data_IF_640707634147
#
_entry.id   IF_640707634147
#
_cell.length_a   1.000
_cell.length_b   1.000
_cell.length_c   1.000
_cell.angle_alpha   90.00
_cell.angle_beta   90.00
_cell.angle_gamma   90.00
#
_symmetry.space_group_name_H-M   'P 1'
#
loop_
_entity.id
_entity.type
_entity.pdbx_description
1 polymer ?
#
# COMPACT_ATOMS: atom_id res chain seq x y z
N UNK A 1 17.45 -7.86 -9.97
CA UNK A 1 16.33 -8.98 -10.15
C UNK A 1 15.41 -7.48 -10.60
N UNK A 2 14.74 -7.07 -11.16
CA UNK A 2 13.51 -6.18 -11.02
C UNK A 2 12.21 -7.28 -11.43
N UNK A 3 11.84 -7.61 -10.30
CA UNK A 3 10.55 -7.95 -10.01
C UNK A 3 9.52 -7.11 -11.51
N UNK A 4 9.29 -8.01 -12.46
CA UNK A 4 7.77 -7.88 -13.24
C UNK A 4 6.49 -7.64 -12.06
N UNK A 5 6.16 -6.33 -11.97
CA UNK A 5 5.18 -6.08 -11.30
C UNK A 5 3.62 -6.12 -12.09
N UNK A 6 3.03 -7.20 -12.09
CA UNK A 6 1.73 -7.08 -12.71
C UNK A 6 0.60 -6.06 -12.07
N UNK A 7 -0.17 -5.48 -12.68
CA UNK A 7 -0.98 -4.44 -12.35
C UNK A 7 -2.49 -5.21 -13.05
N UNK A 8 -3.22 -5.81 -12.13
CA UNK A 8 -4.38 -5.90 -12.84
C UNK A 8 -5.84 -5.37 -12.14
N UNK A 9 -6.46 -4.15 -13.23
CA UNK A 9 -7.65 -3.49 -13.16
C UNK A 9 -8.54 -4.33 -13.22
N UNK A 10 -9.81 -4.89 -12.18
CA UNK A 10 -10.90 -5.26 -12.24
C UNK A 10 -11.93 -4.46 -11.44
N UNK A 11 -12.73 -4.11 -11.95
CA UNK A 11 -14.35 -3.87 -10.87
C UNK A 11 -15.02 -4.80 -10.68
N UNK A 12 -14.93 -5.63 -9.61
CA UNK A 12 -15.66 -6.97 -8.71
C UNK A 12 -17.04 -6.17 -7.92
N UNK A 13 -18.23 -6.52 -8.02
CA UNK A 13 -19.70 -6.17 -7.54
C UNK A 13 -19.37 -6.88 -6.15
N UNK A 14 -20.80 -7.09 -5.52
CA UNK A 14 -21.43 -7.35 -4.67
C UNK A 14 -20.29 -8.16 -3.68
N UNK A 15 -19.49 -7.16 -3.27
CA UNK A 15 -18.46 -7.68 -2.29
C UNK A 15 -19.18 -7.34 -0.87
N UNK A 16 -18.96 -7.96 -0.22
CA UNK A 16 -19.19 -7.78 1.13
C UNK A 16 -18.40 -7.51 2.14
N UNK A 17 -18.80 -6.51 3.15
CA UNK A 17 -17.39 -6.17 4.29
C UNK A 17 -17.75 -6.85 5.22
N UNK A 18 -17.39 -7.90 5.98
CA UNK A 18 -17.72 -7.85 7.12
C UNK A 18 -16.33 -8.10 8.61
N UNK A 19 -16.76 -7.57 9.59
CA UNK A 19 -15.85 -7.08 10.24
C UNK A 19 -14.83 -6.23 10.05
N UNK A 20 -14.85 -5.67 9.31
CA UNK A 20 -13.79 -4.28 8.84
C UNK A 20 -12.91 -5.57 7.87
N UNK A 21 -13.26 -6.44 7.33
CA UNK A 21 -12.28 -6.99 6.42
C UNK A 21 -12.93 -7.22 5.17
N UNK A 22 -12.34 -6.09 4.22
CA UNK A 22 -12.71 -6.97 2.63
C UNK A 22 -11.92 -7.83 2.18
N UNK A 23 -12.66 -9.13 2.22
CA UNK A 23 -12.15 -10.19 1.25
C UNK A 23 -12.41 -10.12 0.24
N UNK A 24 -11.52 -9.90 -0.61
CA UNK A 24 -11.76 -9.91 -2.11
C UNK A 24 -11.51 -11.59 -2.92
N UNK A 25 -12.35 -12.06 -3.33
CA UNK A 25 -12.23 -14.25 -3.73
C UNK A 25 -11.84 -13.89 -4.97
N UNK A 26 -10.73 -13.83 -5.25
CA UNK A 26 -10.33 -14.84 -6.79
C UNK A 26 -10.62 -16.34 -7.07
N UNK A 27 -11.23 -16.58 -6.73
CA UNK A 27 -11.25 -18.22 -6.61
C UNK A 27 -12.16 -17.99 -7.58
N UNK A 28 -12.03 -19.42 -8.61
CA UNK A 28 -12.44 -19.50 -9.93
C UNK A 28 -12.23 -17.96 -10.74
N UNK A 29 -10.95 -17.62 -10.74
CA UNK A 29 -10.98 -15.82 -11.22
C UNK A 29 -9.75 -16.57 -11.87
N UNK A 30 -9.35 -16.78 -13.83
CA UNK A 30 -7.87 -17.02 -14.41
C UNK A 30 -7.01 -15.49 -14.15
N UNK A 31 -5.62 -15.70 -13.70
CA UNK A 31 -5.23 -14.42 -13.44
C UNK A 31 -4.58 -14.91 -15.35
N UNK A 32 -4.49 -13.64 -16.27
CA UNK A 32 -3.32 -13.53 -17.55
C UNK A 32 -2.07 -12.75 -17.04
N UNK A 33 -1.02 -13.33 -17.20
CA UNK A 33 0.48 -12.83 -17.11
C UNK A 33 0.94 -12.69 -18.52
N UNK A 34 1.76 -11.43 -18.83
CA UNK A 34 2.60 -11.31 -19.55
C UNK A 34 4.08 -11.50 -19.06
N UNK A 35 4.52 -12.28 -19.26
CA UNK A 35 6.50 -12.25 -18.45
C UNK A 35 7.20 -12.30 -20.05
N UNK A 36 8.97 -11.88 -19.47
CA UNK A 36 9.36 -11.98 -20.78
C UNK A 36 10.41 -13.08 -20.19
N UNK A 37 10.86 -14.20 -20.87
CA UNK A 37 11.91 -15.15 -20.58
C UNK A 37 13.08 -14.81 -21.45
N UNK A 38 14.22 -14.38 -20.55
CA UNK A 38 15.49 -14.18 -20.94
C UNK A 38 16.26 -15.62 -21.31
N UNK A 39 17.63 -15.75 -22.31
CA UNK A 39 18.63 -16.41 -22.70
C UNK A 39 18.22 -17.30 -22.80
N UNK A 40 17.25 -17.81 -24.11
CA UNK A 40 17.00 -18.62 -24.47
C UNK A 40 17.60 -18.80 -25.37
N UNK A 41 17.66 -20.13 -26.40
CA UNK A 41 18.64 -20.25 -27.56
C UNK A 41 17.46 -21.34 -28.77
N UNK A 42 17.37 -20.38 -30.05
CA UNK A 42 16.96 -20.84 -30.80
C UNK A 42 17.98 -21.98 -31.47
N UNK A 43 17.20 -23.22 -32.09
CA UNK A 43 17.92 -24.57 -32.27
C UNK A 43 17.50 -25.02 -33.77
N UNK A 44 18.18 -25.24 -35.12
CA UNK A 44 17.67 -26.03 -35.67
C UNK A 44 15.76 -25.05 -36.43
N UNK A 45 16.52 -23.88 -36.33
CA UNK A 45 14.80 -22.56 -36.27
C UNK A 45 13.45 -23.01 -35.43
N UNK A 46 13.92 -23.44 -34.73
CA UNK A 46 13.12 -24.13 -33.68
C UNK A 46 13.31 -23.72 -31.97
N UNK A 47 12.27 -23.32 -31.07
CA UNK A 47 12.50 -22.91 -29.79
C UNK A 47 11.56 -23.77 -29.08
N UNK A 48 11.66 -24.48 -28.27
CA UNK A 48 10.69 -25.11 -27.46
C UNK A 48 11.05 -24.55 -26.09
N UNK A 49 9.42 -23.99 -24.94
CA UNK A 49 9.14 -23.79 -23.73
C UNK A 49 8.69 -24.82 -23.59
N UNK A 50 8.75 -25.17 -21.68
CA UNK A 50 7.83 -25.38 -20.93
C UNK A 50 7.53 -24.53 -19.70
N UNK A 51 5.85 -24.52 -19.18
CA UNK A 51 5.94 -24.06 -18.45
C UNK A 51 5.76 -24.41 -16.85
N UNK A 52 5.79 -25.68 -17.32
CA UNK A 52 5.97 -26.96 -15.83
C UNK A 52 7.67 -26.60 -15.34
N UNK A 53 8.77 -27.10 -16.51
CA UNK A 53 10.05 -26.87 -16.16
C UNK A 53 10.91 -25.71 -15.66
N UNK A 54 10.69 -24.72 -17.06
CA UNK A 54 11.54 -23.44 -17.40
C UNK A 54 11.09 -22.13 -16.23
N UNK A 55 9.04 -21.98 -16.43
CA UNK A 55 8.85 -20.98 -16.19
C UNK A 55 8.48 -20.92 -14.82
N UNK A 56 8.35 -21.95 -14.46
CA UNK A 56 7.44 -22.07 -12.83
C UNK A 56 8.53 -22.11 -12.20
N UNK A 57 9.51 -22.84 -12.35
CA UNK A 57 11.15 -23.13 -11.34
C UNK A 57 11.64 -21.44 -11.16
N UNK A 58 12.08 -19.91 -12.40
CA UNK A 58 12.07 -18.90 -12.32
C UNK A 58 11.44 -18.19 -12.39
N UNK A 59 10.15 -18.27 -12.30
CA UNK A 59 8.68 -17.41 -11.75
C UNK A 59 8.41 -17.33 -10.74
N UNK A 60 8.54 -18.22 -9.99
CA UNK A 60 7.36 -19.02 -8.67
C UNK A 60 5.93 -18.92 -9.33
N UNK A 61 5.64 -18.96 -10.24
CA UNK A 61 4.01 -19.45 -10.76
C UNK A 61 4.29 -20.69 -10.94
N UNK A 62 3.39 -21.52 -9.96
CA UNK A 62 2.67 -22.81 -10.07
C UNK A 62 1.58 -22.48 -10.65
N UNK A 63 0.89 -23.69 -11.52
CA UNK A 63 -0.26 -23.83 -12.21
C UNK A 63 -0.71 -22.81 -13.48
N UNK A 64 0.70 -22.29 -14.01
CA UNK A 64 0.47 -21.47 -15.11
C UNK A 64 0.59 -22.11 -16.42
N UNK A 65 -0.23 -21.70 -17.21
CA UNK A 65 -0.47 -22.15 -18.65
C UNK A 65 -0.16 -21.45 -19.68
N UNK A 66 0.24 -21.84 -20.88
CA UNK A 66 0.31 -21.44 -21.98
C UNK A 66 -0.76 -20.81 -22.84
N UNK A 67 -1.23 -19.99 -22.74
CA UNK A 67 -2.85 -18.63 -23.39
C UNK A 67 -2.61 -19.57 -25.02
N UNK A 68 -3.81 -19.62 -25.90
CA UNK A 68 -3.45 -19.44 -27.62
C UNK A 68 -3.23 -18.64 -27.99
N UNK A 69 -2.73 -19.05 -29.33
CA UNK A 69 -1.78 -17.98 -29.70
C UNK A 69 -2.46 -17.19 -30.11
N UNK A 70 -2.16 -15.99 -30.21
CA UNK A 70 -2.27 -14.65 -30.82
C UNK A 70 -1.42 -13.95 -30.78
N UNK A 71 -1.08 -12.91 -32.02
CA UNK A 71 0.09 -12.36 -32.08
C UNK A 71 0.68 -10.72 -31.28
N UNK A 72 -0.30 -10.44 -30.44
CA UNK A 72 -0.01 -9.67 -29.17
C UNK A 72 0.30 -10.39 -28.37
N UNK A 73 0.41 -11.60 -27.95
CA UNK A 73 0.65 -12.19 -26.62
C UNK A 73 1.74 -12.85 -26.57
N UNK A 74 2.63 -13.19 -27.91
CA UNK A 74 3.81 -13.56 -28.15
C UNK A 74 4.84 -12.80 -28.60
N UNK A 75 6.01 -13.23 -28.72
CA UNK A 75 7.37 -12.53 -28.79
C UNK A 75 8.46 -12.97 -29.18
N UNK A 76 9.27 -13.13 -29.83
CA UNK A 76 10.48 -13.21 -30.28
C UNK A 76 11.76 -12.36 -30.61
N UNK A 77 12.33 -11.85 -29.29
CA UNK A 77 13.29 -10.65 -29.82
C UNK A 77 14.89 -11.08 -29.39
N UNK A 78 15.62 -10.94 -30.78
CA UNK A 78 16.84 -11.78 -30.92
C UNK A 78 17.68 -10.77 -30.11
N UNK A 79 19.52 -10.94 -29.88
CA UNK A 79 20.36 -10.51 -29.40
C UNK A 79 20.24 -9.05 -29.79
N UNK A 80 20.48 -8.90 -31.32
CA UNK A 80 20.40 -7.83 -32.00
C UNK A 80 19.50 -6.84 -31.61
N UNK A 81 18.45 -6.93 -30.66
CA UNK A 81 17.15 -6.24 -31.02
C UNK A 81 16.19 -6.58 -32.25
N UNK A 82 16.31 -7.52 -33.07
CA UNK A 82 15.92 -7.54 -33.98
C UNK A 82 14.33 -8.43 -33.63
N UNK A 83 12.64 -7.73 -33.61
CA UNK A 83 11.92 -8.96 -33.54
C UNK A 83 11.04 -9.12 -34.32
N UNK A 84 10.95 -10.45 -34.21
CA UNK A 84 10.40 -11.32 -34.88
C UNK A 84 8.70 -11.64 -35.16
N UNK A 85 8.13 -11.27 -35.62
CA UNK A 85 6.82 -10.97 -35.71
C UNK A 85 6.44 -12.60 -35.97
N UNK A 86 5.36 -13.02 -35.25
CA UNK A 86 4.76 -14.66 -34.95
C UNK A 86 3.43 -14.86 -36.16
N UNK A 87 3.69 -16.08 -36.54
CA UNK A 87 2.00 -16.37 -36.89
C UNK A 87 1.57 -17.45 -36.31
N UNK A 88 0.42 -18.02 -36.81
CA UNK A 88 -0.28 -18.85 -35.83
C UNK A 88 0.27 -20.47 -36.50
N UNK A 89 0.51 -20.73 -38.16
CA UNK A 89 1.74 -21.96 -38.30
C UNK A 89 3.11 -21.86 -37.51
N UNK A 90 3.34 -21.03 -37.36
CA UNK A 90 4.75 -20.97 -36.45
C UNK A 90 4.91 -21.53 -34.95
N UNK A 91 3.47 -21.64 -34.34
CA UNK A 91 3.39 -21.49 -32.71
C UNK A 91 2.51 -23.05 -32.23
N UNK A 92 2.99 -23.87 -31.83
CA UNK A 92 2.56 -25.21 -30.90
C UNK A 92 1.96 -25.01 -29.81
N UNK A 93 1.04 -25.25 -29.47
CA UNK A 93 0.26 -25.06 -27.88
C UNK A 93 0.06 -26.59 -27.48
N UNK A 94 0.65 -27.52 -26.72
CA UNK A 94 1.00 -28.87 -26.31
C UNK A 94 0.43 -28.99 -25.00
N UNK A 95 0.20 -30.59 -24.69
CA UNK A 95 -0.11 -30.76 -23.18
C UNK A 95 -1.15 -29.64 -22.18
N UNK A 96 -2.42 -29.43 -22.63
CA UNK A 96 -3.14 -28.27 -22.16
C UNK A 96 -2.47 -27.14 -21.82
N UNK A 97 -1.30 -26.87 -22.53
CA UNK A 97 -0.81 -25.40 -22.08
C UNK A 97 0.27 -25.27 -21.23
N UNK A 98 0.92 -26.61 -21.27
CA UNK A 98 2.02 -26.93 -20.78
C UNK A 98 3.35 -26.35 -21.51
N UNK A 99 3.63 -26.22 -22.74
CA UNK A 99 4.70 -26.87 -23.98
C UNK A 99 4.21 -25.79 -25.23
N UNK A 100 4.94 -24.84 -24.90
CA UNK A 100 4.99 -24.05 -26.37
C UNK A 100 5.90 -24.08 -27.10
N UNK A 101 5.85 -24.63 -28.26
CA UNK A 101 6.91 -24.98 -29.54
C UNK A 101 6.67 -23.46 -30.63
N UNK A 102 7.94 -22.71 -31.06
CA UNK A 102 8.15 -21.87 -31.88
C UNK A 102 9.09 -22.75 -32.98
N UNK A 103 8.30 -22.27 -34.44
CA UNK A 103 8.87 -23.29 -35.31
C UNK A 103 9.22 -22.59 -36.60
N UNK A 104 10.29 -22.53 -37.35
CA UNK A 104 10.02 -21.84 -38.25
C UNK A 104 10.85 -20.65 -38.35
N UNK A 105 11.32 -20.06 -37.34
CA UNK A 105 12.07 -19.17 -36.77
C UNK A 105 12.86 -18.59 -37.83
N UNK A 106 13.25 -17.09 -38.26
CA UNK A 106 13.74 -16.57 -39.10
C UNK A 106 15.68 -16.54 -38.90
N UNK A 107 15.99 -16.82 -37.70
CA UNK A 107 17.04 -17.23 -37.02
C UNK A 107 17.76 -18.00 -36.16
N UNK A 108 18.85 -18.39 -36.08
CA UNK A 108 19.16 -19.89 -35.71
C UNK A 108 20.53 -19.17 -34.47
N UNK A 109 20.95 -17.87 -35.00
CA UNK A 109 22.55 -17.76 -35.03
C UNK A 109 22.67 -16.48 -34.11
N UNK A 110 21.06 -15.92 -33.70
CA UNK A 110 21.19 -14.65 -33.30
C UNK A 110 20.76 -14.79 -31.75
N UNK A 111 21.63 -15.85 -31.06
CA UNK A 111 21.14 -16.27 -29.67
C UNK A 111 22.10 -15.10 -28.39
N UNK A 112 21.81 -15.35 -27.18
CA UNK A 112 20.24 -15.82 -26.40
C UNK A 112 19.24 -14.62 -27.16
N UNK A 113 18.29 -15.55 -27.57
CA UNK A 113 16.64 -14.84 -27.60
C UNK A 113 15.66 -13.81 -25.81
N UNK A 114 14.75 -13.37 -26.27
CA UNK A 114 14.29 -12.93 -24.91
C UNK A 114 12.81 -13.03 -25.76
N UNK A 115 12.27 -14.23 -25.10
CA UNK A 115 10.73 -14.53 -25.16
C UNK A 115 9.49 -14.28 -24.65
N UNK A 116 9.11 -12.72 -24.89
CA UNK A 116 7.60 -12.58 -24.58
C UNK A 116 6.69 -13.97 -25.00
N UNK A 117 5.73 -14.13 -23.36
CA UNK A 117 4.69 -15.09 -23.40
C UNK A 117 3.51 -14.43 -22.66
N UNK A 118 2.69 -14.84 -23.01
CA UNK A 118 1.66 -14.89 -22.04
C UNK A 118 0.60 -16.06 -21.24
N UNK A 119 0.55 -16.11 -20.11
CA UNK A 119 0.18 -16.99 -19.56
C UNK A 119 -1.14 -17.34 -18.49
N UNK A 120 -2.06 -18.27 -18.53
CA UNK A 120 -3.17 -18.06 -17.80
C UNK A 120 -2.97 -19.27 -16.54
N UNK A 121 -2.82 -18.37 -15.16
CA UNK A 121 -3.01 -18.75 -13.92
C UNK A 121 -4.05 -19.33 -13.33
N UNK A 122 -4.30 -20.68 -12.79
CA UNK A 122 -5.19 -21.31 -12.99
C UNK A 122 -5.04 -21.43 -11.37
N UNK A 123 -6.47 -21.49 -10.05
CA UNK A 123 -6.53 -21.48 -9.00
C UNK A 123 -5.96 -20.41 -8.18
N UNK A 124 -6.56 -19.16 -8.32
CA UNK A 124 -5.71 -18.32 -7.64
C UNK A 124 -6.04 -18.10 -6.38
N UNK A 125 -5.71 -18.03 -4.89
CA UNK A 125 -5.65 -17.82 -3.72
C UNK A 125 -6.14 -16.37 -3.78
N UNK A 126 -7.30 -16.17 -2.68
CA UNK A 126 -7.57 -14.77 -2.33
C UNK A 126 -6.73 -14.46 -1.42
N UNK A 127 -5.92 -12.98 -1.44
CA UNK A 127 -5.42 -12.45 -1.16
C UNK A 127 -6.56 -11.30 0.21
N UNK A 128 -6.43 -11.42 1.27
CA UNK A 128 -6.59 -10.42 2.51
C UNK A 128 -5.87 -9.25 2.50
N UNK A 129 -6.28 -8.41 2.58
CA UNK A 129 -6.12 -6.59 3.40
C UNK A 129 -6.99 -6.12 4.40
N UNK A 130 -5.77 -5.70 5.55
CA UNK A 130 -6.09 -5.48 6.65
C UNK A 130 -6.34 -3.86 7.02
N UNK A 131 -7.26 -3.70 7.21
CA UNK A 131 -7.59 -1.89 7.58
C UNK A 131 -7.02 -1.22 8.75
N UNK A 132 -5.74 -0.75 8.57
CA UNK A 132 -5.13 -0.80 9.97
C UNK A 132 -5.46 0.96 9.94
N UNK A 133 -6.22 1.21 11.24
CA UNK A 133 -6.19 2.38 11.82
C UNK A 133 -5.00 3.27 12.03
N UNK A 134 -4.92 4.59 12.18
CA UNK A 134 -4.42 5.42 13.41
C UNK A 134 -2.79 5.16 13.17
N UNK A 135 -2.24 4.89 11.97
CA UNK A 135 -1.13 4.54 11.28
C UNK A 135 -0.16 5.94 11.76
N UNK A 136 1.06 5.90 12.24
CA UNK A 136 1.94 7.43 12.58
C UNK A 136 3.13 6.72 11.85
N UNK A 137 3.89 8.21 11.47
CA UNK A 137 5.01 8.97 10.88
C UNK A 137 5.16 10.08 11.61
N UNK A 138 6.60 9.54 12.04
CA UNK A 138 7.42 11.05 12.31
C UNK A 138 8.56 11.43 11.72
N UNK A 139 7.97 13.08 10.60
CA UNK A 139 8.98 13.95 9.97
C UNK A 139 10.27 14.69 11.12
N UNK A 140 11.06 14.08 10.93
CA UNK A 140 11.92 14.91 12.04
C UNK A 140 13.40 15.28 11.35
N UNK A 141 13.19 15.58 10.11
CA UNK A 141 14.29 16.21 8.93
C UNK A 141 14.26 17.24 8.56
N UNK A 142 15.31 18.35 8.18
CA UNK A 142 15.11 19.55 7.62
C UNK A 142 16.24 19.59 6.42
N UNK A 143 16.37 20.49 5.59
CA UNK A 143 17.02 20.77 4.32
C UNK A 143 18.46 20.96 5.48
N UNK A 144 19.24 19.82 4.69
CA UNK A 144 20.54 20.15 4.72
C UNK A 144 21.42 21.09 5.14
N UNK A 145 21.17 21.72 6.92
CA UNK A 145 21.93 22.69 7.46
C UNK A 145 22.56 21.97 8.63
N UNK A 146 23.72 22.56 8.54
CA UNK A 146 25.18 22.33 9.49
C UNK A 146 24.55 22.07 11.06
N UNK A 147 23.51 23.12 11.15
CA UNK A 147 23.17 23.10 12.59
C UNK A 147 21.66 22.74 12.54
N UNK A 148 21.20 21.45 13.15
CA UNK A 148 19.96 21.54 13.17
C UNK A 148 19.28 22.32 14.36
N UNK A 149 18.30 23.13 13.75
CA UNK A 149 17.57 23.69 14.81
C UNK A 149 16.00 23.23 15.04
N UNK A 150 15.05 23.68 15.99
CA UNK A 150 13.45 23.23 16.62
C UNK A 150 13.82 21.84 16.72
N UNK A 151 14.49 21.19 16.89
CA UNK A 151 14.68 19.74 17.47
C UNK A 151 14.58 18.53 16.20
N UNK A 152 14.96 19.39 14.82
CA UNK A 152 15.07 18.52 13.47
C UNK A 152 17.00 18.37 13.45
N UNK A 153 16.84 16.96 13.07
CA UNK A 153 18.05 17.12 12.14
C UNK A 153 18.41 17.02 10.90
N UNK A 154 19.69 17.37 10.27
CA UNK A 154 19.69 17.72 9.23
C UNK A 154 19.80 16.81 8.42
N UNK A 155 19.63 16.71 6.91
CA UNK A 155 19.34 15.75 5.72
C UNK A 155 18.85 16.51 4.14
N UNK A 156 19.42 15.29 3.55
CA UNK A 156 19.74 15.66 2.11
C UNK A 156 18.63 15.07 1.29
N UNK A 157 18.40 13.89 1.85
CA UNK A 157 16.92 13.24 1.62
C UNK A 157 15.90 13.89 1.08
N UNK A 158 15.23 14.17 0.02
CA UNK A 158 14.18 14.59 -0.51
C UNK A 158 12.95 13.48 0.03
N UNK A 159 11.60 13.78 -0.18
CA UNK A 159 10.40 13.67 0.65
C UNK A 159 9.92 13.03 1.98
N UNK A 160 11.35 13.29 2.79
CA UNK A 160 11.21 13.15 4.06
C UNK A 160 11.65 14.44 5.50
N UNK A 161 11.49 15.64 4.75
CA UNK A 161 11.83 16.98 5.66
C UNK A 161 10.63 17.51 5.79
N UNK A 162 10.26 18.27 6.56
CA UNK A 162 9.33 18.97 6.86
C UNK A 162 8.99 20.39 6.12
N UNK A 163 9.90 20.70 5.36
CA UNK A 163 9.66 21.75 4.11
C UNK A 163 9.14 21.24 3.01
N UNK A 164 9.35 19.83 3.00
CA UNK A 164 9.34 19.54 1.73
C UNK A 164 7.78 19.41 1.41
N UNK A 165 7.09 20.24 -0.12
CA UNK A 165 5.75 19.88 -0.10
C UNK A 165 5.14 18.58 -0.72
N UNK A 166 5.66 17.58 -1.06
CA UNK A 166 5.81 16.29 -1.26
C UNK A 166 6.10 15.63 -0.14
N UNK A 167 5.79 14.76 0.82
CA UNK A 167 6.25 14.05 2.14
C UNK A 167 5.71 12.39 2.02
N UNK A 168 6.28 11.28 1.69
CA UNK A 168 6.11 10.49 1.66
C UNK A 168 5.56 9.60 2.91
N UNK A 169 5.11 8.27 2.94
CA UNK A 169 4.40 7.91 4.11
C UNK A 169 5.64 6.58 4.07
N UNK A 170 6.04 6.15 3.41
CA UNK A 170 6.81 5.08 3.24
C UNK A 170 5.86 3.83 3.32
N UNK A 171 4.32 3.93 2.70
CA UNK A 171 3.71 2.65 2.61
C UNK A 171 2.72 2.71 1.16
N UNK A 172 2.51 1.70 0.57
CA UNK A 172 1.38 1.85 -0.05
C UNK A 172 0.29 2.07 0.25
N UNK A 173 -1.11 2.41 -0.29
CA UNK A 173 -2.39 1.72 0.02
C UNK A 173 -2.61 2.85 1.21
N UNK A 174 -2.17 3.96 1.79
CA UNK A 174 -2.70 4.91 2.83
C UNK A 174 -4.23 5.81 1.69
N UNK A 175 -5.44 5.45 2.44
CA UNK A 175 -6.75 5.43 2.14
C UNK A 175 -7.18 6.83 2.85
N UNK A 176 -6.45 7.20 4.07
CA UNK A 176 -7.30 8.74 4.66
C UNK A 176 -6.02 9.20 5.79
N UNK A 177 -6.23 10.42 5.06
CA UNK A 177 -5.45 11.42 6.24
C UNK A 177 -6.11 11.59 7.43
N UNK A 178 -5.35 11.37 8.39
CA UNK A 178 -6.36 11.51 9.69
C UNK A 178 -6.13 12.75 10.60
N UNK A 179 -4.53 12.95 10.95
CA UNK A 179 -4.24 14.92 10.93
C UNK A 179 -2.90 14.54 10.90
N UNK A 180 -2.45 15.70 10.29
CA UNK A 180 -1.09 16.56 9.99
C UNK A 180 -0.61 17.09 11.33
N UNK A 181 0.19 17.06 12.38
CA UNK A 181 0.52 18.05 13.86
C UNK A 181 1.85 17.93 13.57
N UNK A 182 2.20 19.54 13.73
CA UNK A 182 3.32 20.39 13.64
C UNK A 182 3.73 20.35 15.06
N UNK A 183 4.56 19.89 15.47
CA UNK A 183 4.71 20.52 17.81
C UNK A 183 5.43 21.72 18.09
N UNK A 184 4.98 22.20 18.78
CA UNK A 184 4.74 23.58 19.61
C UNK A 184 6.29 24.13 20.13
N UNK A 185 7.12 22.67 20.18
CA UNK A 185 8.52 22.51 20.52
C UNK A 185 9.16 21.85 19.88
N UNK A 186 10.83 21.66 20.27
CA UNK A 186 11.86 21.13 19.61
C UNK A 186 11.56 18.93 20.04
N UNK A 187 10.25 18.63 20.61
CA UNK A 187 9.97 17.45 21.04
C UNK A 187 9.35 16.82 19.85
N UNK A 188 8.98 15.62 19.59
CA UNK A 188 7.22 15.13 18.67
C UNK A 188 5.94 15.37 19.40
N UNK A 189 4.92 15.89 18.57
CA UNK A 189 3.94 16.38 18.63
C UNK A 189 3.60 15.46 19.68
N UNK A 190 2.74 16.16 20.96
CA UNK A 190 1.94 15.56 22.35
C UNK A 190 0.38 15.54 21.52
N UNK A 191 0.07 14.35 21.86
CA UNK A 191 -1.38 14.17 21.57
C UNK A 191 -2.56 14.43 22.33
N UNK A 192 -3.69 15.29 22.05
CA UNK A 192 -4.91 15.43 23.50
C UNK A 192 -5.39 13.97 24.19
N UNK A 193 -5.38 14.05 25.41
CA UNK A 193 -5.29 12.56 26.06
C UNK A 193 -6.54 12.35 26.73
N UNK A 194 -7.93 11.85 26.77
CA UNK A 194 -8.48 11.37 27.79
C UNK A 194 -8.07 10.73 28.95
N UNK A 195 -8.30 10.64 29.88
CA UNK A 195 -8.10 10.12 31.20
C UNK A 195 -9.76 9.51 31.87
N UNK A 196 -9.69 8.21 32.08
CA UNK A 196 -10.60 7.86 32.48
C UNK A 196 -10.26 6.70 34.05
N UNK A 197 -11.56 6.18 34.64
CA UNK A 197 -11.36 5.26 36.07
C UNK A 197 -10.25 4.55 35.50
N UNK A 198 -9.36 3.75 36.87
CA UNK A 198 -8.63 2.49 36.61
C UNK A 198 -9.46 1.51 36.52
N UNK A 199 -8.70 0.76 35.90
CA UNK A 199 -9.31 -0.77 35.82
C UNK A 199 -10.15 -1.08 34.96
N UNK A 200 -10.55 -0.21 33.64
CA UNK A 200 -11.55 -0.79 32.71
C UNK A 200 -10.70 -1.19 31.71
N UNK A 201 -9.49 -1.84 31.54
CA UNK A 201 -8.86 -2.18 30.67
C UNK A 201 -8.84 -1.84 28.82
N UNK A 202 -9.34 -0.46 29.06
CA UNK A 202 -8.85 0.13 27.61
C UNK A 202 -7.87 -0.03 26.80
N UNK A 203 -7.06 -0.79 26.80
CA UNK A 203 -5.46 -1.30 26.20
C UNK A 203 -6.21 -2.82 25.58
N UNK A 204 -6.85 -3.36 26.55
CA UNK A 204 -7.90 -4.93 25.64
C UNK A 204 -9.24 -4.43 25.04
N UNK A 205 -10.22 -3.63 25.84
CA UNK A 205 -11.36 -3.49 25.65
C UNK A 205 -11.76 -2.51 24.46
N UNK A 206 -10.95 -1.83 24.14
CA UNK A 206 -10.65 -0.93 22.84
C UNK A 206 -10.28 -1.09 21.77
N UNK A 207 -10.68 0.02 20.55
CA UNK A 207 -9.66 -0.43 19.12
C UNK A 207 -8.97 0.78 18.75
N UNK A 208 -7.41 0.57 18.38
CA UNK A 208 -6.97 1.48 17.79
C UNK A 208 -7.53 2.46 16.60
N UNK A 209 -7.66 3.60 16.64
CA UNK A 209 -8.12 3.89 15.34
C UNK A 209 -9.86 4.26 15.20
N UNK A 210 -10.82 3.54 16.58
CA UNK A 210 -11.87 3.72 16.86
C UNK A 210 -12.57 5.58 17.04
N UNK A 211 -13.95 5.76 16.45
CA UNK A 211 -14.25 6.69 17.00
C UNK A 211 -14.69 6.97 18.43
N UNK A 212 -14.60 8.15 19.19
CA UNK A 212 -15.25 8.42 20.65
C UNK A 212 -16.01 9.24 20.29
N UNK A 213 -16.98 9.11 21.10
CA UNK A 213 -18.01 10.92 21.00
C UNK A 213 -18.01 10.88 22.83
N UNK A 214 -18.30 12.65 22.78
CA UNK A 214 -18.58 12.74 24.28
C UNK A 214 -19.99 12.69 23.86
N UNK A 215 -20.69 12.69 24.82
CA UNK A 215 -22.41 12.92 24.77
C UNK A 215 -23.16 14.17 24.69
N UNK A 216 -22.62 14.74 26.02
CA UNK A 216 -22.86 16.03 26.41
C UNK A 216 -22.23 17.65 25.34
N UNK A 217 -20.75 17.12 25.12
CA UNK A 217 -19.89 18.06 24.46
C UNK A 217 -20.27 17.98 23.17
N UNK A 218 -20.55 16.77 22.41
CA UNK A 218 -20.46 16.19 21.11
C UNK A 218 -19.44 16.34 20.49
N UNK A 219 -18.51 16.07 21.19
CA UNK A 219 -17.19 16.27 20.74
C UNK A 219 -16.33 15.20 20.43
N UNK A 220 -15.64 14.42 19.03
CA UNK A 220 -15.35 13.33 18.27
C UNK A 220 -14.26 13.67 18.04
N UNK A 221 -13.47 12.41 18.34
CA UNK A 221 -11.97 12.04 18.00
C UNK A 221 -11.88 10.65 17.58
N UNK A 222 -10.71 9.97 17.37
CA UNK A 222 -9.94 8.83 16.87
C UNK A 222 -9.18 8.65 17.59
N UNK A 223 -9.22 7.36 18.12
CA UNK A 223 -8.24 6.61 18.84
C UNK A 223 -6.51 6.74 18.43
N UNK A 224 -5.34 7.36 18.67
CA UNK A 224 -4.08 6.96 18.33
C UNK A 224 -3.71 5.56 19.11
N UNK A 225 -3.52 5.90 20.18
CA UNK A 225 -3.08 5.12 21.09
C UNK A 225 -3.53 5.32 22.93
N UNK A 226 -3.42 4.18 23.14
CA UNK A 226 -4.08 3.70 24.46
C UNK A 226 -3.42 3.37 25.60
N UNK A 227 -3.74 3.40 26.77
CA UNK A 227 -2.74 2.73 28.04
C UNK A 227 -4.45 1.80 28.38
N UNK A 228 -4.62 1.22 30.14
CA UNK A 228 -5.30 0.86 30.50
C UNK A 228 -6.48 1.57 30.92
N UNK A 229 -6.39 2.82 31.45
CA UNK A 229 -7.00 3.93 31.60
C UNK A 229 -7.28 5.51 30.57
N UNK A 230 -6.09 5.36 29.82
CA UNK A 230 -5.70 6.56 29.03
C UNK A 230 -6.20 6.74 27.57
N UNK A 231 -6.58 7.74 26.67
CA UNK A 231 -6.15 7.37 25.50
C UNK A 231 -5.82 8.73 24.61
N UNK A 232 -4.94 8.60 23.89
CA UNK A 232 -4.24 9.79 23.01
C UNK A 232 -5.45 9.63 22.05
N UNK A 233 -5.78 10.93 21.43
CA UNK A 233 -6.77 10.89 20.05
C UNK A 233 -6.25 11.93 19.60
N UNK A 234 -6.57 12.32 18.11
CA UNK A 234 -6.86 13.55 17.93
C UNK A 234 -8.65 13.85 17.31
N UNK A 235 -8.47 15.32 17.70
CA UNK A 235 -10.27 15.51 17.52
C UNK A 235 -10.67 15.43 15.77
N UNK A 236 -11.65 15.34 15.33
CA UNK A 236 -12.48 14.75 14.33
C UNK A 236 -13.11 15.98 13.87
N UNK A 237 -13.64 17.14 14.83
CA UNK A 237 -14.78 17.86 14.95
C UNK A 237 -14.44 18.90 15.55
N UNK A 238 -14.62 20.04 15.81
CA UNK A 238 -14.02 21.45 16.68
C UNK A 238 -14.69 21.51 18.33
N UNK A 239 -15.35 20.44 18.32
CA UNK A 239 -15.96 20.46 20.11
C UNK A 239 -14.55 19.46 20.75
N UNK A 240 -15.00 20.11 21.85
CA UNK A 240 -14.30 19.99 22.78
C UNK A 240 -14.34 18.87 24.09
N UNK A 241 -14.18 17.56 24.29
CA UNK A 241 -14.88 16.82 25.52
C UNK A 241 -14.59 17.66 26.90
N UNK A 242 -15.47 17.50 27.69
CA UNK A 242 -15.91 17.98 28.92
C UNK A 242 -15.50 16.65 30.08
N UNK A 243 -15.00 17.36 31.13
CA UNK A 243 -14.54 16.44 32.10
C UNK A 243 -15.97 16.28 32.87
N UNK A 244 -16.08 14.82 32.96
CA UNK A 244 -17.65 14.37 33.52
C UNK A 244 -18.58 13.99 32.75
N UNK A 245 -18.11 14.11 31.71
CA UNK A 245 -19.46 13.71 30.57
C UNK A 245 -19.23 11.94 30.42
N UNK A 246 -20.21 11.45 29.67
CA UNK A 246 -19.94 9.69 29.10
C UNK A 246 -19.63 9.95 28.29
N UNK A 247 -18.63 8.81 27.86
CA UNK A 247 -17.85 9.01 26.49
C UNK A 247 -17.89 7.74 25.66
N UNK A 248 -18.65 7.76 24.35
CA UNK A 248 -18.92 6.44 24.03
C UNK A 248 -17.92 5.81 23.25
N UNK A 249 -17.41 4.59 22.99
CA UNK A 249 -16.83 4.00 22.10
C UNK A 249 -17.60 3.43 20.89
N UNK A 250 -17.39 3.71 19.31
CA UNK A 250 -18.50 3.83 18.44
C UNK A 250 -18.18 2.01 17.79
N UNK A 251 -16.86 1.67 18.15
CA UNK A 251 -16.37 0.39 17.66
C UNK A 251 -16.81 -0.76 18.79
N UNK A 252 -15.90 -0.58 19.50
CA UNK A 252 -15.90 -1.41 20.89
C UNK A 252 -17.36 -1.91 21.84
N UNK A 253 -17.89 -0.41 21.59
CA UNK A 253 -19.50 -0.24 22.49
C UNK A 253 -19.07 0.14 23.74
N UNK A 254 -17.83 0.71 24.59
CA UNK A 254 -17.02 0.66 25.06
C UNK A 254 -18.48 1.97 25.79
N UNK A 255 -18.41 2.10 27.24
CA UNK A 255 -19.49 3.63 27.12
C UNK A 255 -18.56 3.99 29.34
N UNK A 256 -17.61 4.90 29.32
CA UNK A 256 -17.20 5.66 30.57
C UNK A 256 -17.38 6.90 30.53
N UNK A 257 -17.27 7.24 32.19
CA UNK A 257 -17.22 8.53 32.27
C UNK A 257 -15.72 8.83 32.44
N UNK A 258 -15.87 10.25 31.52
CA UNK A 258 -14.35 10.89 31.12
C UNK A 258 -14.14 11.51 32.52
N UNK A 259 -12.50 11.86 33.22
CA UNK A 259 -12.26 12.22 34.25
C UNK A 259 -11.47 13.10 34.42
N UNK A 260 -10.77 13.53 33.12
CA UNK A 260 -9.46 14.37 32.64
C UNK A 260 -9.43 14.75 31.15
N UNK A 261 -9.31 15.34 31.15
CA UNK A 261 -8.51 16.05 29.54
C UNK A 261 -7.28 16.57 29.99
N UNK A 262 -6.34 15.87 29.20
CA UNK A 262 -4.72 16.91 28.98
C UNK A 262 -4.81 17.80 27.19
N UNK A 263 -4.46 18.72 26.69
CA UNK A 263 -4.32 19.46 25.86
C UNK A 263 -3.03 18.85 25.12
N UNK A 264 -2.86 18.38 23.93
CA UNK A 264 -1.37 18.54 23.65
C UNK A 264 -0.87 19.73 22.95
N UNK A 265 0.53 19.25 22.65
CA UNK A 265 1.56 20.48 22.51
C UNK A 265 1.72 20.48 20.82
N UNK A 266 0.64 21.22 19.65
CA UNK A 266 0.96 20.64 18.50
C UNK A 266 -0.23 21.82 18.05
N UNK A 267 0.37 22.03 16.67
CA UNK A 267 -0.61 23.02 15.91
C UNK A 267 -1.28 22.30 14.46
N UNK A 268 -2.26 22.05 14.43
CA UNK A 268 -2.75 21.17 13.86
C UNK A 268 -2.75 22.17 12.34
N UNK A 269 -2.47 20.78 11.08
CA UNK A 269 -2.19 21.49 9.71
C UNK A 269 -2.79 20.87 9.08
N UNK A 270 -3.90 19.64 9.48
CA UNK A 270 -4.44 19.10 8.13
C UNK A 270 -4.91 19.65 7.24
N UNK A 271 -5.81 20.75 7.30
CA UNK A 271 -6.25 21.28 6.08
C UNK A 271 -5.24 21.62 5.53
N UNK A 272 -3.61 21.62 5.47
CA UNK A 272 -2.67 22.33 4.67
C UNK A 272 -1.84 21.30 3.76
N UNK A 273 -2.98 20.04 3.69
CA UNK A 273 -2.24 18.64 2.92
C UNK A 273 -3.17 17.68 2.45
N UNK A 274 -2.89 17.24 1.27
CA UNK A 274 -4.14 16.43 0.73
C UNK A 274 -3.31 14.97 0.63
N UNK A 275 -3.77 14.03 0.38
CA UNK A 275 -3.50 12.49 0.95
C UNK A 275 -3.47 12.12 -0.93
N UNK A 276 -2.28 11.98 -1.12
CA UNK A 276 -2.13 11.42 -2.96
C UNK A 276 -1.54 9.85 -2.44
N UNK A 277 -2.57 8.37 -3.03
CA UNK A 277 -2.62 7.09 -2.42
C UNK A 277 -1.27 6.99 -3.15
N UNK A 278 -0.79 7.45 -4.21
CA UNK A 278 0.45 6.79 -5.13
C UNK A 278 -0.44 5.99 -6.63
N UNK A 279 -1.54 5.74 -6.27
CA UNK A 279 -1.96 5.00 -6.93
C UNK A 279 -2.24 5.49 -8.77
N UNK A 280 -1.71 5.16 -9.59
CA UNK A 280 -2.05 5.72 -10.75
C UNK A 280 -2.35 4.22 -11.81
N UNK A 281 -2.76 4.82 -13.31
CA UNK A 281 -3.23 3.60 -13.97
C UNK A 281 -2.55 2.36 -14.14
N UNK A 282 -0.90 2.66 -14.24
CA UNK A 282 0.04 2.04 -14.15
C UNK A 282 0.48 1.83 -13.75
N UNK A 283 0.96 2.32 -12.58
CA UNK A 283 2.16 2.34 -11.18
C UNK A 283 1.30 2.26 -10.21
N UNK A 284 1.56 1.53 -9.18
CA UNK A 284 1.56 1.54 -7.76
C UNK A 284 3.04 2.12 -7.03
N UNK A 285 2.89 3.54 -6.66
CA UNK A 285 4.11 4.30 -5.97
C UNK A 285 3.76 4.19 -4.22
N UNK A 286 4.35 4.99 -3.74
CA UNK A 286 4.16 5.05 -2.16
C UNK A 286 3.06 6.02 -1.99
N UNK A 287 2.67 6.14 -1.06
CA UNK A 287 1.37 6.83 -0.76
C UNK A 287 2.68 8.28 -0.22
N UNK A 288 1.87 9.23 -0.33
CA UNK A 288 2.43 10.82 -0.29
C UNK A 288 1.23 11.67 0.32
N UNK A 289 1.66 13.08 1.55
CA UNK A 289 0.70 14.37 1.10
C UNK A 289 1.68 14.61 0.79
N UNK A 290 0.62 16.02 0.22
CA UNK A 290 1.00 16.84 -0.89
C UNK A 290 0.77 18.40 -0.01
N UNK A 291 1.37 19.24 0.01
CA UNK A 291 1.26 20.67 0.39
C UNK A 291 0.11 21.51 0.23
N UNK A 292 -0.63 21.99 0.38
CA UNK A 292 -1.27 22.90 -0.26
C UNK A 292 -0.47 24.23 -0.56
N UNK A 293 -0.38 24.24 -2.17
CA UNK A 293 0.54 25.91 -2.60
C UNK A 293 0.59 26.84 -1.68
N UNK A 294 -0.44 27.44 -0.95
CA UNK A 294 -0.96 28.57 -0.35
C UNK A 294 -0.58 28.33 1.46
N UNK A 295 -0.11 27.18 1.69
CA UNK A 295 0.33 27.25 3.00
C UNK A 295 1.47 27.44 3.77
N UNK A 296 1.61 27.63 4.77
CA UNK A 296 2.47 28.09 5.04
C UNK A 296 3.36 26.92 5.68
N UNK A 297 4.98 27.15 5.25
CA UNK A 297 6.03 25.69 5.54
C UNK A 297 6.56 25.33 7.24
N UNK A 298 6.20 24.03 7.31
CA UNK A 298 6.01 24.08 8.66
C UNK A 298 7.86 23.68 8.84
N UNK A 299 8.19 24.15 10.55
CA UNK A 299 9.04 24.69 10.81
C UNK A 299 10.05 23.35 12.11
N UNK A 300 8.93 22.73 12.41
CA UNK A 300 9.32 21.85 13.44
C UNK A 300 8.55 20.51 12.97
N UNK A 301 9.10 19.62 13.83
CA UNK A 301 8.83 18.03 13.53
C UNK A 301 7.00 18.03 13.10
N UNK A 302 6.95 17.05 12.29
CA UNK A 302 5.71 17.15 12.33
C UNK A 302 5.34 15.32 12.71
N UNK A 303 3.84 14.90 12.89
CA UNK A 303 3.24 13.65 13.64
C UNK A 303 2.63 13.73 12.56
N UNK A 304 2.47 12.52 11.32
CA UNK A 304 1.35 12.45 10.44
C UNK A 304 0.05 11.28 10.84
N UNK A 305 -0.62 11.18 10.64
CA UNK A 305 -1.54 10.60 10.94
C UNK A 305 -2.57 9.79 10.04
N UNK A 306 -2.50 8.46 9.66
CA UNK A 306 -3.18 8.03 8.46
C UNK A 306 -4.04 6.62 8.76
N UNK A 307 -4.83 6.02 7.91
CA UNK A 307 -5.15 5.01 7.87
C UNK A 307 -4.80 3.97 6.60
N UNK A 308 -4.67 2.98 6.20
CA UNK A 308 -4.17 2.22 5.20
C UNK A 308 -4.53 1.23 5.27
N UNK A 309 -4.07 0.22 4.25
CA UNK A 309 -4.44 -1.33 3.90
C UNK A 309 -3.30 -1.77 3.83
N UNK A 310 -3.11 -2.90 4.12
CA UNK A 310 -2.15 -3.88 4.30
C UNK A 310 -2.19 -5.38 3.93
N UNK A 311 -1.70 -6.25 2.80
CA UNK A 311 -1.43 -7.12 2.78
C UNK A 311 -1.37 -8.31 3.94
N UNK A 312 -2.02 -8.82 4.52
CA UNK A 312 -2.36 -9.68 5.42
C UNK A 312 -0.83 -10.43 5.54
N UNK A 313 -0.52 -10.95 6.76
CA UNK A 313 1.12 -12.04 6.96
C UNK A 313 0.78 -13.12 6.31
N UNK A 314 1.75 -13.70 4.99
CA UNK A 314 1.95 -14.43 4.07
C UNK A 314 1.34 -14.31 3.07
N UNK A 315 0.64 -13.70 2.86
CA UNK A 315 -0.22 -12.75 1.66
C UNK A 315 1.20 -12.17 1.29
N UNK A 316 2.74 -12.79 0.73
CA UNK A 316 3.45 -11.39 0.36
C UNK A 316 3.10 -11.09 -1.31
N UNK A 317 2.65 -9.68 -0.82
CA UNK A 317 2.91 -8.81 -2.50
C UNK A 317 3.20 -9.22 -3.46
N UNK A 318 2.66 -9.31 -4.92
CA UNK A 318 3.69 -8.95 -5.70
C UNK A 318 4.76 -7.93 -6.18
#
# INVERSE_FOLDING_TARGET
TSGSNLIISRQIVNQNVSSKLLSVNFANSNLIISKQITGQNVSGNSLTLSSQSGLNASAGITSAFFEPFDAEKYSITYQDGTIEPLTSDQVSITNGGDTITFNGLAHNNKNPVVVGVTLKKLGITSKTKDYLRSQTIEVTRTQGVATPFNGLSSSRAYGLRVEDEEISLNVADAIKLVAVLESKDTNTAILDKLTFVAGLGLDTNTIIGEQIKGVDSRAVGQIVSRTSNTISFVYLNDNIFTVGEVVKFKDSGVETVLQGVAVGNYVDRTDNYQLDNGNREQIVDYSRIVRNSNSGIPSKKLLIIFDKYQVASGNTGD
#
